data_IF_924408902764
#
_entry.id   IF_924408902764
#
_cell.length_a   1.000
_cell.length_b   1.000
_cell.length_c   1.000
_cell.angle_alpha   90.00
_cell.angle_beta   90.00
_cell.angle_gamma   90.00
#
_symmetry.space_group_name_H-M   'P 1'
#
loop_
_entity.id
_entity.type
_entity.pdbx_description
1 polymer ?
#
# COMPACT_ATOMS: atom_id res chain seq x y z
N UNK A 1 -11.41 -9.11 -7.82
CA UNK A 1 -10.13 -8.09 -6.92
C UNK A 1 -10.68 -7.02 -7.51
N UNK A 2 -10.89 -6.28 -6.06
CA UNK A 2 -11.44 -5.02 -6.57
C UNK A 2 -10.09 -4.04 -5.57
N UNK A 3 -9.28 -3.69 -6.78
CA UNK A 3 -7.84 -2.50 -5.97
C UNK A 3 -8.53 -1.49 -6.74
N UNK A 4 -8.43 -0.44 -5.61
CA UNK A 4 -8.68 1.29 -5.82
C UNK A 4 -8.09 1.39 -6.99
N UNK A 5 -8.94 2.38 -7.88
CA UNK A 5 -8.17 3.07 -8.62
C UNK A 5 -6.73 3.78 -8.11
N UNK A 6 -5.78 3.94 -8.83
CA UNK A 6 -4.50 4.06 -8.92
C UNK A 6 -4.09 5.77 -8.80
N UNK A 7 -3.44 6.30 -7.82
CA UNK A 7 -3.36 7.59 -7.69
C UNK A 7 -2.57 8.36 -8.82
N UNK A 8 -2.88 9.72 -9.00
CA UNK A 8 -1.88 10.13 -9.87
C UNK A 8 -1.00 10.55 -8.73
N UNK A 9 0.54 10.16 -8.80
CA UNK A 9 1.52 10.34 -8.32
C UNK A 9 2.42 11.73 -8.34
N UNK A 10 2.75 12.25 -6.87
CA UNK A 10 3.35 13.73 -7.32
C UNK A 10 4.72 13.59 -6.47
N UNK A 11 5.64 14.28 -6.84
CA UNK A 11 6.93 14.32 -6.09
C UNK A 11 6.54 15.26 -4.66
N UNK A 12 7.98 15.58 -4.01
CA UNK A 12 7.63 16.37 -2.85
C UNK A 12 7.37 17.93 -3.36
N UNK A 13 7.92 18.36 -4.39
CA UNK A 13 7.69 19.49 -5.24
C UNK A 13 6.28 19.76 -5.81
N UNK A 14 5.68 18.88 -5.74
CA UNK A 14 4.12 18.95 -6.18
C UNK A 14 3.95 18.79 -7.80
N UNK A 15 5.05 18.85 -8.30
CA UNK A 15 4.47 18.22 -9.50
C UNK A 15 4.27 16.79 -9.70
N UNK A 16 3.77 16.93 -10.91
CA UNK A 16 3.22 15.03 -11.29
C UNK A 16 4.39 14.09 -11.59
N UNK A 17 4.57 13.44 -11.35
CA UNK A 17 5.12 12.23 -11.78
C UNK A 17 5.16 11.84 -12.95
N UNK A 18 5.74 12.13 -14.18
CA UNK A 18 5.08 12.07 -15.19
C UNK A 18 6.39 10.92 -16.03
N UNK A 19 7.23 11.08 -15.64
CA UNK A 19 8.39 9.18 -15.78
C UNK A 19 7.34 8.10 -16.20
N UNK A 20 7.51 7.69 -16.83
CA UNK A 20 6.20 6.86 -17.40
C UNK A 20 7.27 5.15 -16.33
N UNK A 21 8.06 5.12 -16.44
CA UNK A 21 9.09 4.15 -15.78
C UNK A 21 8.58 4.03 -14.26
N UNK A 22 8.61 5.37 -13.80
CA UNK A 22 8.39 5.57 -12.28
C UNK A 22 6.75 5.16 -12.18
N UNK A 23 5.83 5.46 -12.61
CA UNK A 23 4.56 5.27 -12.82
C UNK A 23 4.29 3.81 -12.64
N UNK A 24 5.27 3.30 -13.62
CA UNK A 24 5.22 1.69 -13.53
C UNK A 24 5.19 0.75 -12.56
N UNK A 25 6.79 1.26 -11.76
CA UNK A 25 6.92 0.76 -11.16
C UNK A 25 6.48 0.94 -9.71
N UNK A 26 5.55 2.40 -9.90
CA UNK A 26 4.34 1.93 -8.68
C UNK A 26 3.19 1.37 -8.61
N UNK A 27 2.82 1.08 -9.92
CA UNK A 27 1.87 0.15 -10.26
C UNK A 27 2.06 -0.85 -10.13
N UNK A 28 3.15 -1.63 -10.03
CA UNK A 28 3.62 -2.96 -9.44
C UNK A 28 3.89 -2.98 -8.28
N UNK A 29 4.59 -2.28 -7.53
CA UNK A 29 4.43 -2.23 -6.42
C UNK A 29 3.22 -2.17 -5.24
N UNK A 30 2.01 -1.34 -5.75
CA UNK A 30 1.09 -1.27 -5.34
C UNK A 30 0.15 -2.91 -5.65
N UNK A 31 0.48 -2.84 -6.32
CA UNK A 31 -0.10 -4.07 -7.07
C UNK A 31 0.23 -5.71 -5.93
N UNK A 32 1.50 -5.95 -5.86
CA UNK A 32 1.97 -6.80 -5.07
C UNK A 32 1.86 -6.19 -3.52
N UNK A 33 1.57 -5.32 -3.41
CA UNK A 33 1.41 -4.74 -1.75
C UNK A 33 -0.09 -5.39 -1.53
N UNK A 34 -0.69 -5.25 -2.39
CA UNK A 34 -2.38 -5.27 -2.34
C UNK A 34 -2.74 -6.81 -2.10
N UNK A 35 -1.67 -7.76 -2.96
CA UNK A 35 -2.10 -8.85 -2.99
C UNK A 35 -1.59 -10.02 -1.95
N UNK A 36 -0.24 -9.42 -1.11
CA UNK A 36 -0.01 -9.31 0.13
C UNK A 36 -0.44 -9.06 1.31
N UNK A 37 -0.98 -8.12 1.36
CA UNK A 37 -2.07 -7.61 2.22
C UNK A 37 -3.65 -8.48 2.27
N UNK A 38 -3.97 -8.87 0.75
CA UNK A 38 -4.89 -9.88 0.43
C UNK A 38 -5.05 -11.25 0.84
N UNK A 39 -3.23 -11.94 0.54
CA UNK A 39 -3.28 -13.07 1.01
C UNK A 39 -3.20 -13.54 2.82
N UNK A 40 -2.52 -12.36 3.31
CA UNK A 40 -1.99 -11.61 4.68
C UNK A 40 -3.53 -12.17 5.34
N UNK A 41 -4.88 -11.12 4.46
CA UNK A 41 -6.20 -11.24 5.04
C UNK A 41 -6.96 -12.87 5.17
N UNK A 42 -6.40 -13.22 4.07
CA UNK A 42 -7.32 -15.08 4.33
C UNK A 42 -6.83 -15.81 4.92
N UNK A 43 -5.37 -15.81 4.94
CA UNK A 43 -4.79 -16.48 6.52
C UNK A 43 -5.53 -16.51 7.32
N UNK A 44 -5.16 -15.16 7.70
CA UNK A 44 -5.64 -14.80 9.27
C UNK A 44 -7.23 -14.72 9.30
N UNK A 45 -8.43 -14.84 8.27
CA UNK A 45 -9.88 -15.22 8.61
C UNK A 45 -9.89 -16.96 8.74
N UNK A 46 -8.63 -17.72 8.00
CA UNK A 46 -8.43 -19.04 7.97
C UNK A 46 -8.52 -19.42 9.15
N UNK A 47 -7.34 -18.60 9.89
CA UNK A 47 -6.51 -19.10 11.49
C UNK A 47 -8.04 -18.54 12.54
N UNK A 48 -9.28 -18.31 12.10
CA UNK A 48 -10.03 -17.09 13.11
C UNK A 48 -9.92 -15.84 13.90
N UNK A 49 -8.95 -15.00 13.27
CA UNK A 49 -8.80 -13.80 13.88
C UNK A 49 -9.74 -12.60 13.21
N UNK A 50 -10.05 -12.06 13.63
CA UNK A 50 -11.50 -11.04 13.84
C UNK A 50 -11.00 -9.79 13.20
N UNK A 51 -11.91 -10.50 11.76
CA UNK A 51 -12.09 -9.11 10.40
C UNK A 51 -11.41 -7.66 10.92
N UNK A 52 -12.27 -7.28 11.94
CA UNK A 52 -12.27 -5.99 12.20
C UNK A 52 -10.86 -5.48 12.59
N UNK A 53 -10.11 -6.35 13.81
CA UNK A 53 -9.05 -6.26 14.29
C UNK A 53 -8.31 -6.59 13.07
N UNK A 54 -8.01 -6.96 12.18
CA UNK A 54 -7.01 -7.34 10.89
C UNK A 54 -6.91 -5.83 10.32
N UNK A 55 -8.17 -5.43 9.78
CA UNK A 55 -8.13 -4.34 9.24
C UNK A 55 -7.63 -2.80 9.31
N UNK A 56 -7.94 -3.18 11.13
CA UNK A 56 -7.76 -1.85 11.98
C UNK A 56 -5.82 -2.01 11.98
N UNK A 57 -5.49 -3.45 12.00
CA UNK A 57 -4.13 -3.19 12.37
C UNK A 57 -3.21 -3.05 10.92
N UNK A 58 -4.07 -3.41 9.53
CA UNK A 58 -3.36 -3.40 8.37
C UNK A 58 -3.03 -2.12 7.76
N UNK A 59 -4.41 -1.01 8.57
CA UNK A 59 -4.71 0.30 8.59
C UNK A 59 -2.97 0.88 8.78
N UNK A 60 -2.95 0.41 10.51
CA UNK A 60 -2.09 1.05 11.54
C UNK A 60 -0.55 0.35 10.62
N UNK A 61 -0.46 -0.75 10.06
CA UNK A 61 0.35 -1.02 9.36
C UNK A 61 1.24 -0.09 8.14
N UNK A 62 0.07 0.70 7.62
CA UNK A 62 0.53 1.25 6.70
C UNK A 62 0.61 2.93 7.32
N UNK A 63 0.34 3.07 8.50
CA UNK A 63 0.59 4.48 8.80
C UNK A 63 1.98 4.33 9.95
N UNK A 64 2.30 3.20 9.75
CA UNK A 64 3.64 3.10 10.87
C UNK A 64 5.11 3.37 9.66
N UNK A 65 4.49 3.11 8.54
CA UNK A 65 5.74 3.43 7.35
C UNK A 65 6.73 4.84 7.79
N UNK A 66 7.78 4.93 8.00
CA UNK A 66 8.92 5.64 8.02
C UNK A 66 9.29 5.85 6.55
N UNK A 67 9.51 7.07 6.83
CA UNK A 67 10.23 8.00 5.35
C UNK A 67 11.46 8.10 5.94
N UNK A 68 12.92 7.18 5.48
CA UNK A 68 14.30 7.32 6.01
C UNK A 68 14.94 8.31 4.95
N UNK A 69 14.32 9.27 3.93
CA UNK A 69 14.81 10.01 3.75
C UNK A 69 14.37 11.58 4.35
N UNK A 70 13.66 11.52 4.84
CA UNK A 70 13.31 12.41 6.49
C UNK A 70 14.91 12.90 6.80
N UNK A 71 15.63 14.31 6.23
CA UNK A 71 16.50 14.68 7.36
C UNK A 71 15.61 15.47 8.34
N UNK A 72 15.90 14.94 9.68
CA UNK A 72 15.36 15.77 10.97
C UNK A 72 16.25 17.21 10.57
#
# INVERSE_FOLDING_TARGET
>A
MSMPEMPKWYGDDGQIVSCTEKVKVMSENMAELYQTAQDAFEDALLMGCGERQLRAYLLALIEGLENPYRKV
#
